data_IF_646519439342
#
_entry.id   IF_646519439342
#
_cell.length_a   1.000
_cell.length_b   1.000
_cell.length_c   1.000
_cell.angle_alpha   90.00
_cell.angle_beta   90.00
_cell.angle_gamma   90.00
#
_symmetry.space_group_name_H-M   'P 1'
#
loop_
_entity.id
_entity.type
_entity.pdbx_description
1 polymer ?
#
# COMPACT_ATOMS: atom_id res chain seq x y z
N UNK A 1 17.82 -27.04 -12.94
CA UNK A 1 16.57 -26.51 -13.69
C UNK A 1 16.16 -26.79 -14.92
N UNK A 2 14.79 -27.33 -15.58
CA UNK A 2 14.57 -27.63 -16.43
C UNK A 2 14.67 -26.67 -18.06
N UNK A 3 14.38 -26.70 -18.84
CA UNK A 3 14.19 -25.75 -20.11
C UNK A 3 13.03 -25.20 -19.89
N UNK A 4 11.80 -26.11 -18.77
CA UNK A 4 10.42 -25.27 -18.75
C UNK A 4 10.60 -24.60 -17.88
N UNK A 5 11.55 -24.02 -16.61
CA UNK A 5 11.40 -22.95 -15.69
C UNK A 5 12.03 -21.81 -16.24
N UNK A 6 13.27 -22.19 -17.20
CA UNK A 6 13.92 -20.82 -18.09
C UNK A 6 12.54 -20.40 -18.80
N UNK A 7 11.87 -21.03 -19.14
CA UNK A 7 11.06 -20.23 -20.33
C UNK A 7 9.92 -19.48 -19.58
N UNK A 8 9.59 -20.16 -17.83
CA UNK A 8 8.79 -19.72 -17.54
C UNK A 8 9.21 -18.50 -17.01
N UNK A 9 10.60 -18.09 -16.24
CA UNK A 9 11.04 -16.42 -15.98
C UNK A 9 11.07 -15.55 -17.20
N UNK A 10 11.19 -16.23 -18.09
CA UNK A 10 11.79 -15.39 -19.68
C UNK A 10 10.40 -14.90 -19.81
N UNK A 11 9.27 -15.58 -19.54
CA UNK A 11 7.75 -15.35 -20.12
C UNK A 11 7.37 -14.38 -19.06
N UNK A 12 7.45 -14.01 -17.50
CA UNK A 12 7.53 -12.96 -16.71
C UNK A 12 8.18 -12.02 -16.97
N UNK A 13 9.31 -11.93 -17.17
CA UNK A 13 10.00 -10.72 -17.16
C UNK A 13 9.86 -9.93 -18.84
N UNK A 14 9.04 -10.96 -19.84
CA UNK A 14 8.32 -10.08 -20.75
C UNK A 14 7.45 -9.63 -20.85
N UNK A 15 6.36 -9.45 -19.59
CA UNK A 15 5.48 -9.11 -19.86
C UNK A 15 5.99 -7.74 -18.47
N UNK A 16 6.56 -6.66 -18.71
CA UNK A 16 6.64 -5.69 -18.07
C UNK A 16 5.98 -5.09 -16.81
N UNK A 17 6.15 -6.24 -15.79
CA UNK A 17 5.14 -6.28 -14.40
C UNK A 17 6.55 -5.98 -13.52
N UNK A 18 6.24 -4.27 -13.51
CA UNK A 18 7.33 -4.17 -12.56
C UNK A 18 6.42 -3.94 -11.38
N UNK A 19 6.95 -4.93 -10.17
CA UNK A 19 6.38 -5.42 -8.94
C UNK A 19 7.75 -4.01 -8.32
N UNK A 20 6.51 -3.41 -7.43
CA UNK A 20 7.37 -1.95 -6.53
C UNK A 20 7.54 -1.92 -5.37
N UNK A 21 8.03 -1.99 -4.27
CA UNK A 21 7.99 -2.04 -2.62
C UNK A 21 7.35 -3.02 -2.40
N UNK A 22 7.42 -4.14 -2.11
CA UNK A 22 7.10 -5.50 -1.92
C UNK A 22 7.44 -5.88 -0.60
N UNK A 23 5.93 -6.15 0.24
CA UNK A 23 6.06 -5.92 1.65
C UNK A 23 5.43 -7.41 2.10
N UNK A 24 6.12 -7.86 2.73
CA UNK A 24 5.25 -9.21 3.50
C UNK A 24 4.97 -8.64 4.81
N UNK A 25 3.67 -8.90 5.01
CA UNK A 25 3.25 -8.75 6.49
C UNK A 25 2.28 -10.09 6.79
N UNK A 26 2.79 -11.25 8.10
CA UNK A 26 2.15 -11.98 8.12
C UNK A 26 2.71 -13.02 6.98
N UNK A 27 1.60 -13.55 6.43
CA UNK A 27 1.59 -14.64 5.21
C UNK A 27 0.91 -13.62 3.88
N UNK A 28 0.48 -12.53 4.10
CA UNK A 28 0.22 -11.96 2.88
C UNK A 28 1.40 -10.84 2.06
N UNK A 29 1.88 -10.89 1.30
CA UNK A 29 2.52 -9.99 -0.07
C UNK A 29 1.77 -9.18 -0.35
N UNK A 30 2.25 -7.77 -0.02
CA UNK A 30 1.87 -6.46 -0.79
C UNK A 30 2.43 -5.69 -1.59
N UNK A 31 2.74 -5.48 -2.66
CA UNK A 31 3.22 -4.54 -3.64
C UNK A 31 2.72 -3.41 -4.55
N UNK A 32 3.22 -2.71 -4.66
CA UNK A 32 2.84 -1.44 -5.65
C UNK A 32 2.93 -2.29 -7.34
N UNK A 33 2.19 -2.36 -8.23
CA UNK A 33 2.00 -2.94 -10.06
C UNK A 33 1.42 -1.49 -10.71
N UNK A 34 1.39 -1.20 -11.92
CA UNK A 34 1.08 -0.11 -12.63
C UNK A 34 -0.10 -0.55 -13.09
N UNK A 35 -1.12 0.12 -13.07
CA UNK A 35 -2.70 -0.19 -13.79
C UNK A 35 -2.82 0.89 -14.71
N UNK A 36 -3.62 -0.02 -15.97
CA UNK A 36 -3.44 0.79 -17.30
C UNK A 36 -2.77 0.79 -18.06
N UNK A 37 -2.93 0.72 -19.66
CA UNK A 37 -1.89 0.80 -21.09
C UNK A 37 -1.62 2.37 -21.11
N UNK A 38 -0.39 3.04 -20.58
CA UNK A 38 0.17 4.08 -21.07
C UNK A 38 -0.37 5.30 -19.96
N UNK A 39 -0.61 4.63 -18.61
CA UNK A 39 -0.90 5.57 -17.32
C UNK A 39 0.07 4.98 -16.46
N UNK A 40 0.52 6.12 -16.08
CA UNK A 40 1.42 6.43 -14.53
C UNK A 40 0.37 5.97 -13.53
N UNK A 41 -0.38 5.22 -13.57
CA UNK A 41 -1.00 4.84 -12.10
C UNK A 41 -0.81 3.55 -11.57
N UNK A 42 -0.10 3.93 -10.32
CA UNK A 42 0.14 3.05 -9.26
C UNK A 42 -0.95 2.45 -8.38
N UNK A 43 -0.68 1.09 -8.19
CA UNK A 43 -2.61 0.86 -7.07
C UNK A 43 -1.35 -0.15 -6.30
N UNK A 44 -2.32 -0.24 -5.21
CA UNK A 44 -1.66 -1.07 -3.78
C UNK A 44 -2.06 -2.68 -3.78
N UNK A 45 -1.73 -4.07 -4.26
CA UNK A 45 -2.16 -5.13 -4.85
C UNK A 45 -1.56 -5.87 -3.21
N UNK A 46 -2.41 -7.44 -3.06
CA UNK A 46 -1.70 -8.00 -2.10
C UNK A 46 -2.63 -9.38 -2.45
N UNK A 47 -1.56 -10.08 -2.06
CA UNK A 47 -2.55 -12.02 -2.07
C UNK A 47 -1.47 -12.54 -1.22
N UNK A 48 -2.17 -14.02 -0.50
CA UNK A 48 -1.43 -14.58 0.42
C UNK A 48 -0.29 -15.33 -0.22
N UNK A 49 0.81 -15.33 0.48
CA UNK A 49 1.77 -15.77 0.07
C UNK A 49 1.82 -17.84 -0.19
N UNK A 50 1.41 -18.07 0.64
CA UNK A 50 1.21 -19.85 0.68
C UNK A 50 0.04 -20.19 -0.23
N UNK A 51 -0.09 -19.43 -1.29
CA UNK A 51 -1.56 -19.96 -2.08
C UNK A 51 -1.13 -19.82 -3.51
N UNK A 52 -1.01 -20.73 -4.30
CA UNK A 52 -0.35 -20.28 -5.70
C UNK A 52 -1.50 -20.02 -6.26
N UNK A 53 -2.36 -20.74 -6.14
CA UNK A 53 -3.61 -19.94 -7.25
C UNK A 53 -4.45 -19.17 -7.01
N UNK A 54 -4.46 -18.74 -5.80
CA UNK A 54 -4.74 -16.72 -5.25
C UNK A 54 -4.24 -15.73 -5.98
N UNK A 55 -5.19 -15.28 -6.74
CA UNK A 55 -5.20 -13.96 -7.63
C UNK A 55 -4.93 -13.31 -6.96
N UNK A 56 -4.05 -12.10 -7.22
CA UNK A 56 -3.65 -10.35 -6.96
C UNK A 56 -5.29 -9.67 -7.04
N UNK A 57 -5.14 -9.30 -5.45
CA UNK A 57 -6.18 -8.51 -5.45
C UNK A 57 -5.98 -6.78 -5.37
N UNK A 58 -6.77 -6.70 -5.44
CA UNK A 58 -5.98 -4.78 -6.09
C UNK A 58 -7.22 -4.09 -4.94
N UNK A 59 -6.18 -3.45 -4.26
CA UNK A 59 -6.96 -2.91 -2.91
C UNK A 59 -7.07 -1.49 -2.72
N UNK A 60 -6.41 -0.33 -3.62
CA UNK A 60 -6.55 0.90 -3.76
C UNK A 60 -7.54 1.04 -5.02
N UNK A 61 -8.53 1.76 -5.03
CA UNK A 61 -9.21 2.51 -6.91
C UNK A 61 -8.11 3.02 -7.03
N UNK A 62 -8.60 3.07 -8.50
CA UNK A 62 -7.89 4.00 -9.73
C UNK A 62 -8.19 5.67 -9.47
N UNK A 63 -8.57 5.99 -8.32
CA UNK A 63 -8.83 7.52 -7.77
C UNK A 63 -7.57 7.95 -6.87
N UNK A 64 -6.27 6.80 -6.97
CA UNK A 64 -5.49 7.21 -6.04
C UNK A 64 -4.49 6.51 -7.02
N UNK A 65 -3.09 7.42 -7.09
CA UNK A 65 -2.00 7.39 -7.71
C UNK A 65 -0.81 6.89 -6.55
N UNK A 66 -0.44 5.65 -6.29
CA UNK A 66 0.40 5.10 -4.66
C UNK A 66 1.93 5.88 -5.56
N UNK A 67 2.54 6.65 -5.07
CA UNK A 67 3.97 7.07 -5.38
C UNK A 67 4.34 8.45 -4.37
N UNK A 68 5.91 8.31 -4.16
CA UNK A 68 6.60 8.84 -3.08
C UNK A 68 7.71 9.73 -4.32
N UNK A 69 7.85 11.13 -3.72
CA UNK A 69 8.84 11.69 -4.43
C UNK A 69 9.79 12.67 -3.32
N UNK A 70 9.76 11.43 -2.36
CA UNK A 70 10.46 11.71 -0.91
C UNK A 70 12.33 12.09 -1.39
N UNK A 71 12.53 13.26 -0.68
CA UNK A 71 14.01 13.57 -1.46
C UNK A 71 14.47 13.54 -2.98
N UNK A 72 13.53 13.83 -3.74
CA UNK A 72 13.78 13.20 -5.25
C UNK A 72 13.72 11.88 -5.53
N UNK A 73 14.32 11.29 -4.53
CA UNK A 73 14.82 9.91 -5.42
C UNK A 73 13.45 8.60 -4.41
N UNK A 74 12.48 9.13 -4.47
CA UNK A 74 11.42 8.29 -3.88
C UNK A 74 11.35 7.47 -2.88
N UNK A 75 10.88 7.60 -1.75
CA UNK A 75 10.96 6.83 -1.06
C UNK A 75 9.56 5.82 -0.67
N UNK A 76 9.89 5.12 0.20
CA UNK A 76 8.64 3.92 0.18
C UNK A 76 7.13 4.75 0.12
N UNK A 77 6.24 4.33 -0.72
CA UNK A 77 4.90 5.07 -0.76
C UNK A 77 3.95 4.48 -0.52
N UNK A 78 4.05 3.21 0.82
CA UNK A 78 2.91 2.59 1.32
C UNK A 78 3.67 1.74 2.50
N UNK A 79 3.06 1.99 3.51
CA UNK A 79 3.54 0.56 4.93
C UNK A 79 1.97 0.06 5.27
N UNK A 80 1.93 -1.39 5.04
CA UNK A 80 1.24 -1.84 5.57
C UNK A 80 1.93 -2.39 6.98
N UNK A 81 1.18 -2.29 7.86
CA UNK A 81 0.60 -3.39 9.44
C UNK A 81 -0.34 -4.09 10.31
N UNK A 82 0.06 -5.09 10.57
CA UNK A 82 -0.90 -6.01 11.28
C UNK A 82 -0.93 -5.80 12.65
N UNK A 83 -2.50 -5.26 13.39
CA UNK A 83 -2.10 -5.10 14.47
C UNK A 83 -3.92 -5.38 14.70
N UNK A 84 -4.29 -5.93 15.86
CA UNK A 84 -5.55 -5.76 16.74
C UNK A 84 -6.31 -7.01 15.48
N UNK A 85 -5.76 -7.71 14.92
CA UNK A 85 -6.46 -8.92 13.64
C UNK A 85 -6.96 -8.30 12.42
N UNK A 86 -6.05 -6.82 12.14
CA UNK A 86 -6.55 -6.10 10.89
C UNK A 86 -4.82 -5.76 10.40
N UNK A 87 -5.56 -5.64 9.42
CA UNK A 87 -4.17 -5.36 8.00
C UNK A 87 -4.80 -3.19 8.31
N UNK A 88 -3.49 -2.74 8.24
CA UNK A 88 -3.55 -1.24 8.47
C UNK A 88 -2.66 -0.67 7.32
N UNK A 89 -3.47 -0.18 6.07
CA UNK A 89 -2.54 0.19 5.18
C UNK A 89 -2.79 1.47 5.04
N UNK A 90 -1.78 2.40 5.12
CA UNK A 90 -0.99 3.30 4.77
C UNK A 90 -0.27 3.82 3.89
N UNK A 91 -1.16 4.94 3.23
CA UNK A 91 -0.24 4.91 1.83
C UNK A 91 0.06 6.48 1.15
N UNK A 92 0.67 7.25 0.17
CA UNK A 92 0.98 8.32 -0.08
C UNK A 92 0.53 8.72 -1.14
N UNK A 93 -0.57 9.63 -1.33
CA UNK A 93 -1.11 9.56 -2.91
C UNK A 93 -0.72 10.91 -3.57
N UNK A 94 0.17 10.73 -4.49
CA UNK A 94 0.47 11.98 -5.44
C UNK A 94 -0.34 12.89 -5.96
N UNK A 95 -1.44 12.40 -5.96
CA UNK A 95 -2.74 13.24 -6.67
C UNK A 95 -3.08 14.10 -5.25
N UNK A 96 -3.34 13.86 -4.46
CA UNK A 96 -4.02 14.74 -3.33
C UNK A 96 -2.61 15.17 -2.49
N UNK A 97 -1.51 14.57 -2.77
CA UNK A 97 -0.46 15.03 -1.63
C UNK A 97 -0.53 14.99 -0.15
N UNK A 98 -1.01 13.55 0.22
CA UNK A 98 -1.51 13.40 1.48
C UNK A 98 -1.45 12.00 2.18
N UNK A 99 -1.67 11.74 3.14
CA UNK A 99 -1.12 10.33 3.86
C UNK A 99 -2.75 10.16 3.99
N UNK A 100 -3.34 8.79 3.38
CA UNK A 100 -4.11 8.08 3.15
C UNK A 100 -4.23 6.53 4.54
N UNK A 101 -5.30 6.01 4.62
CA UNK A 101 -5.50 5.62 5.17
C UNK A 101 -6.54 4.48 5.14
N UNK A 102 -7.07 2.83 5.21
CA UNK A 102 -7.44 1.56 5.67
C UNK A 102 -7.40 1.11 6.55
N UNK A 103 -8.17 -0.12 6.90
CA UNK A 103 -8.11 -0.99 7.01
C UNK A 103 -8.62 -2.27 6.24
N UNK A 104 -7.93 -3.28 6.60
CA UNK A 104 -8.88 -4.88 6.08
C UNK A 104 -8.69 -5.54 7.23
N UNK A 105 -9.88 -6.36 6.76
CA UNK A 105 -9.57 -7.93 7.36
C UNK A 105 -9.43 -9.15 6.70
N UNK A 106 -8.70 -9.74 7.20
CA UNK A 106 -9.06 -11.21 6.74
C UNK A 106 -9.94 -11.97 6.81
N UNK A 107 -10.38 -12.73 5.66
CA UNK A 107 -11.69 -13.39 5.40
C UNK A 107 -11.67 -14.17 4.92
N UNK A 108 -11.75 -15.52 5.06
CA UNK A 108 -11.80 -17.03 4.48
C UNK A 108 -13.25 -17.23 3.49
N UNK A 109 -13.00 -17.03 2.09
CA UNK A 109 -14.26 -17.85 1.71
C UNK A 109 -15.20 -18.65 1.84
N UNK A 110 -16.36 -18.81 1.97
CA UNK A 110 -17.02 -19.72 2.21
C UNK A 110 -17.51 -20.63 1.28
N UNK A 111 -16.77 -20.62 -0.25
CA UNK A 111 -17.01 -21.36 -1.19
C UNK A 111 -16.00 -22.14 -1.18
N UNK A 112 -16.14 -23.72 -1.88
CA UNK A 112 -15.11 -24.62 -2.03
C UNK A 112 -14.04 -24.47 -2.22
N UNK A 113 -13.04 -23.25 -2.18
CA UNK A 113 -12.05 -23.43 -2.95
C UNK A 113 -11.09 -22.42 -1.74
N UNK A 114 -11.83 -22.49 -0.16
CA UNK A 114 -11.20 -21.74 0.70
C UNK A 114 -10.14 -20.47 0.56
N UNK A 115 -10.00 -19.87 -0.49
CA UNK A 115 -9.44 -18.22 -0.84
C UNK A 115 -9.78 -17.27 0.07
N UNK A 116 -8.37 -17.05 0.50
CA UNK A 116 -7.94 -16.20 1.43
C UNK A 116 -8.41 -14.63 0.98
N UNK A 117 -8.61 -13.64 0.94
CA UNK A 117 -8.83 -12.38 0.59
C UNK A 117 -8.76 -11.58 1.45
N UNK A 118 -8.66 -10.07 1.52
CA UNK A 118 -8.50 -9.18 2.24
C UNK A 118 -10.05 -8.10 1.90
N UNK A 119 -11.06 -8.04 3.00
CA UNK A 119 -11.95 -7.40 2.83
C UNK A 119 -12.01 -6.51 3.60
N UNK A 120 -12.33 -4.78 2.94
CA UNK A 120 -12.58 -3.26 3.67
C UNK A 120 -13.56 -3.39 4.86
N UNK A 121 -12.64 -2.66 5.78
CA UNK A 121 -13.82 -2.78 6.76
C UNK A 121 -14.40 -1.28 6.73
N UNK A 122 -13.85 -0.31 6.11
CA UNK A 122 -13.97 0.67 6.55
C UNK A 122 -13.50 1.73 4.83
N UNK A 123 -14.32 2.39 4.48
CA UNK A 123 -13.92 3.27 3.66
C UNK A 123 -12.69 4.16 3.30
N UNK A 124 -11.82 4.29 2.50
CA UNK A 124 -10.04 4.78 2.68
C UNK A 124 -10.81 6.37 3.15
N UNK A 125 -9.48 7.02 4.17
CA UNK A 125 -9.81 8.26 4.64
C UNK A 125 -8.36 8.50 4.38
N UNK A 126 -8.37 10.07 4.30
CA UNK A 126 -7.69 10.69 4.10
C UNK A 126 -7.12 11.18 5.91
N UNK A 127 -5.98 11.39 6.28
CA UNK A 127 -5.23 11.32 7.60
C UNK A 127 -4.75 12.73 7.63
N UNK A 128 -3.88 13.03 6.71
CA UNK A 128 -3.32 14.69 6.48
C UNK A 128 -3.97 15.42 5.50
N UNK A 129 -3.31 16.75 6.15
CA UNK A 129 -4.00 17.80 4.89
C UNK A 129 -3.11 17.54 3.43
N UNK A 130 -3.60 18.21 2.37
CA UNK A 130 -2.57 18.23 1.29
C UNK A 130 -0.97 19.36 1.62
N UNK A 131 -0.06 18.95 1.50
CA UNK A 131 1.42 19.62 1.60
C UNK A 131 1.82 20.31 0.16
N UNK A 132 2.29 21.11 0.35
CA UNK A 132 3.38 21.22 -0.57
C UNK A 132 4.81 20.89 -0.28
N UNK A 133 4.79 19.63 -0.45
CA UNK A 133 6.24 18.87 -0.17
C UNK A 133 5.93 17.26 -0.57
N UNK A 134 6.78 16.35 0.42
CA UNK A 134 6.45 14.97 0.01
C UNK A 134 6.21 13.84 1.42
N UNK A 135 5.91 13.33 1.74
CA UNK A 135 5.75 12.20 3.12
C UNK A 135 6.97 11.13 2.80
N UNK A 136 7.46 10.47 4.00
CA UNK A 136 8.09 9.43 3.65
C UNK A 136 7.29 8.43 4.57
N UNK A 137 7.05 7.13 3.97
CA UNK A 137 6.34 6.07 4.69
C UNK A 137 6.70 5.14 5.50
N UNK A 138 7.71 5.56 5.94
CA UNK A 138 8.64 5.34 7.24
C UNK A 138 8.03 5.34 8.59
N UNK A 139 6.31 4.97 8.21
CA UNK A 139 5.47 5.58 9.26
C UNK A 139 5.29 4.25 10.63
N UNK A 140 4.72 5.19 11.65
CA UNK A 140 5.32 3.95 13.10
C UNK A 140 4.03 4.24 13.46
N UNK A 141 2.94 3.55 13.99
CA UNK A 141 1.72 3.87 14.69
C UNK A 141 2.00 3.43 16.42
N UNK A 142 1.74 4.20 17.50
CA UNK A 142 1.95 3.94 18.62
C UNK A 142 0.38 3.06 19.19
N UNK A 143 0.89 2.95 20.55
CA UNK A 143 0.02 2.43 20.85
C UNK A 143 -1.53 3.17 21.43
N UNK A 144 -1.55 4.41 21.34
CA UNK A 144 -2.17 5.57 21.66
C UNK A 144 -3.22 5.85 20.08
N UNK A 145 -2.59 4.82 18.91
CA UNK A 145 -3.37 4.98 17.67
C UNK A 145 -2.98 6.02 16.99
N UNK A 146 -1.71 7.06 17.67
CA UNK A 146 -1.13 7.73 16.50
C UNK A 146 -0.05 7.34 14.92
N UNK A 147 -0.14 7.86 14.34
CA UNK A 147 0.78 7.58 13.03
C UNK A 147 1.78 8.41 13.29
N UNK A 148 2.77 7.63 13.25
CA UNK A 148 4.41 9.20 13.55
C UNK A 148 5.03 9.06 11.39
N UNK A 149 5.64 9.93 11.47
CA UNK A 149 6.28 10.27 9.91
C UNK A 149 6.88 11.02 9.87
N UNK A 150 7.82 11.22 8.75
CA UNK A 150 8.53 12.45 8.32
C UNK A 150 8.08 12.99 7.23
N UNK A 151 8.13 13.95 6.82
CA UNK A 151 7.77 14.92 5.81
C UNK A 151 8.56 15.76 5.39
N UNK A 152 9.37 15.97 3.74
CA UNK A 152 9.69 17.30 3.34
C UNK A 152 9.07 18.26 3.09
N UNK A 153 9.18 19.56 3.26
CA UNK A 153 8.99 20.91 3.35
C UNK A 153 10.30 21.48 2.95
N UNK A 154 9.55 22.28 1.46
CA UNK A 154 11.21 23.45 1.63
C UNK A 154 12.46 22.70 1.53
N UNK A 155 12.93 21.25 1.12
CA UNK A 155 14.26 20.49 1.35
C UNK A 155 14.41 20.91 3.36
N UNK A 156 13.52 20.60 3.63
CA UNK A 156 13.30 20.58 4.98
C UNK A 156 12.71 19.43 5.58
N UNK A 157 13.35 18.46 6.54
CA UNK A 157 12.86 17.18 7.03
C UNK A 157 12.05 17.88 8.22
N UNK A 158 10.72 17.72 8.63
CA UNK A 158 9.68 17.41 9.61
C UNK A 158 9.14 16.30 10.50
N UNK A 159 9.33 16.19 11.32
CA UNK A 159 8.20 15.39 12.50
C UNK A 159 7.08 15.47 12.57
N UNK A 160 6.11 14.60 11.97
CA UNK A 160 5.04 14.69 12.41
C UNK A 160 4.15 13.72 12.87
N UNK A 161 2.87 13.85 13.47
CA UNK A 161 2.07 12.87 13.84
C UNK A 161 0.80 13.03 13.35
N UNK A 162 -0.26 11.95 13.07
CA UNK A 162 -1.29 12.08 12.87
C UNK A 162 -2.44 11.23 13.80
N UNK A 163 -3.76 11.48 14.18
CA UNK A 163 -4.52 10.52 14.86
C UNK A 163 -5.09 10.08 14.25
N UNK A 164 -5.21 8.32 14.03
CA UNK A 164 -5.60 7.75 13.54
C UNK A 164 -7.74 7.42 13.57
N UNK A 165 -7.80 8.17 15.07
CA UNK A 165 -9.28 7.88 15.20
C UNK A 165 -10.09 9.36 14.84
N UNK A 166 -9.49 10.69 14.88
CA UNK A 166 -10.48 11.81 14.09
C UNK A 166 -10.64 11.72 12.63
N UNK A 167 -11.64 12.14 12.31
CA UNK A 167 -12.18 12.26 11.29
C UNK A 167 -12.04 13.66 11.07
N UNK A 168 -12.08 14.03 9.38
CA UNK A 168 -11.53 15.34 8.85
C UNK A 168 -12.21 16.31 9.67
N UNK A 169 -13.27 16.52 10.25
CA UNK A 169 -13.88 17.30 11.04
C UNK A 169 -13.58 17.80 12.37
N UNK A 170 -12.37 17.10 12.25
CA UNK A 170 -11.77 17.64 14.06
C UNK A 170 -10.28 18.09 14.04
N UNK A 171 -10.10 18.62 12.97
CA UNK A 171 -9.08 19.27 12.76
C UNK A 171 -9.45 20.66 11.93
#
# INVERSE_FOLDING_TARGET
MSNDDQLKVRQTVSKKKSFKELTIVRDIIFWIDVVGEGQNENAIFARPFNEKEAFPQKLTSKKYNIKNNFHGYGGKSYKCIYLKNNFYLIWIDQITKAVWFQIFKEVASNYRSQKRYLDSVQEPRQLSKSIDGNFDSSFVISQKNFLYGICEINNRDYLFSLNLKKTKQDI
#
